data_IF_312180713745
#
_entry.id   IF_312180713745
#
_cell.length_a   1.000
_cell.length_b   1.000
_cell.length_c   1.000
_cell.angle_alpha   90.00
_cell.angle_beta   90.00
_cell.angle_gamma   90.00
#
_symmetry.space_group_name_H-M   'P 1'
#
loop_
_entity.id
_entity.type
_entity.pdbx_description
1 polymer ?
#
# COMPACT_ATOMS: atom_id res chain seq x y z
N UNK A 1 4.28 7.74 -10.60
CA UNK A 1 3.92 6.56 -10.46
C UNK A 1 1.94 6.50 -9.96
N UNK A 2 1.23 6.00 -10.02
CA UNK A 2 -0.04 5.28 -10.30
C UNK A 2 0.46 4.36 -8.26
N UNK A 3 -0.62 4.77 -7.72
CA UNK A 3 -0.72 4.77 -6.33
C UNK A 3 -1.97 4.44 -6.57
N UNK A 4 -2.50 3.20 -5.17
CA UNK A 4 -4.41 2.97 -4.83
C UNK A 4 -3.92 3.22 -3.14
N UNK A 5 -5.19 3.90 -2.87
CA UNK A 5 -5.93 3.40 -1.28
C UNK A 5 -7.13 3.30 -1.17
N UNK A 6 -7.85 2.83 -0.01
CA UNK A 6 -8.76 2.83 0.49
C UNK A 6 -9.10 3.85 1.15
N UNK A 7 -10.68 4.36 1.25
CA UNK A 7 -11.52 5.41 1.52
C UNK A 7 -12.58 4.82 1.89
N UNK A 8 -13.19 5.82 2.58
CA UNK A 8 -14.88 5.24 2.74
C UNK A 8 -15.32 6.95 3.52
N UNK A 9 -16.72 7.22 3.57
CA UNK A 9 -17.35 8.37 3.84
C UNK A 9 -17.74 8.18 5.70
N UNK A 10 -18.36 8.52 6.14
CA UNK A 10 -18.60 8.02 7.65
C UNK A 10 -19.82 7.29 7.39
N UNK A 11 -20.78 7.46 6.48
CA UNK A 11 -22.40 6.69 6.39
C UNK A 11 -21.64 5.67 5.73
N UNK A 12 -20.57 5.09 5.21
CA UNK A 12 -20.35 3.80 4.60
C UNK A 12 -21.11 3.47 3.86
N UNK A 13 -21.97 4.22 2.80
CA UNK A 13 -22.97 3.34 2.12
C UNK A 13 -22.43 3.74 0.81
N UNK A 14 -21.00 3.44 0.38
CA UNK A 14 -20.58 3.26 -0.66
C UNK A 14 -21.25 2.23 -1.71
N UNK A 15 -21.31 1.90 -2.99
CA UNK A 15 -22.30 0.65 -3.71
C UNK A 15 -21.01 -0.68 -3.38
N UNK A 16 -19.84 -0.26 -3.52
CA UNK A 16 -18.70 -0.99 -3.64
C UNK A 16 -17.98 -1.26 -2.15
N UNK A 17 -17.73 -2.38 -1.53
CA UNK A 17 -16.47 -2.96 -0.51
C UNK A 17 -15.29 -2.61 -1.39
N UNK A 18 -13.97 -1.88 -0.29
CA UNK A 18 -12.74 -2.11 -1.05
C UNK A 18 -12.18 -2.55 0.06
N UNK A 19 -11.42 -3.23 -0.05
CA UNK A 19 -9.95 -3.66 1.01
C UNK A 19 -8.69 -3.50 -0.04
N UNK A 20 -7.32 -3.32 0.47
CA UNK A 20 -6.13 -3.54 -0.17
C UNK A 20 -5.91 -5.62 0.16
N UNK A 21 -5.20 -6.00 -0.65
CA UNK A 21 -4.72 -7.50 -0.93
C UNK A 21 -2.99 -7.23 -0.74
N UNK A 22 -2.27 -7.73 0.02
CA UNK A 22 -1.02 -7.20 0.44
C UNK A 22 0.04 -8.47 0.53
N UNK A 23 0.48 -8.67 -0.36
CA UNK A 23 2.09 -9.79 0.07
C UNK A 23 2.53 -9.12 0.52
N UNK A 24 3.48 -9.53 1.53
CA UNK A 24 4.74 -9.41 2.31
C UNK A 24 6.14 -8.88 1.62
N UNK A 25 6.74 -7.67 1.06
CA UNK A 25 7.88 -7.87 0.81
C UNK A 25 8.91 -7.47 2.05
N UNK A 26 10.09 -8.15 1.58
CA UNK A 26 11.31 -8.34 2.37
C UNK A 26 12.61 -7.24 2.25
N UNK A 27 13.31 -6.72 2.89
CA UNK A 27 14.71 -5.82 1.92
C UNK A 27 15.01 -7.54 0.79
N UNK A 28 15.17 -8.78 1.16
CA UNK A 28 15.93 -9.43 0.39
C UNK A 28 15.38 -9.36 -1.44
N UNK A 29 14.09 -8.93 -1.29
CA UNK A 29 13.12 -8.97 -2.58
C UNK A 29 13.98 -7.53 -3.53
N UNK A 30 14.57 -6.56 -2.43
CA UNK A 30 15.06 -5.12 -3.19
C UNK A 30 16.15 -5.23 -4.30
N UNK A 31 16.90 -6.67 -4.22
CA UNK A 31 18.12 -6.57 -4.81
C UNK A 31 18.92 -5.50 -4.55
N UNK A 32 18.99 -5.39 -3.56
CA UNK A 32 19.95 -4.20 -2.84
C UNK A 32 20.06 -3.82 -1.31
N UNK A 33 21.19 -3.75 -0.90
CA UNK A 33 21.39 -3.39 0.92
C UNK A 33 21.48 -1.86 1.18
N UNK A 34 20.87 -1.15 0.46
CA UNK A 34 21.20 0.58 0.01
C UNK A 34 19.86 0.53 0.87
N UNK A 35 19.45 1.80 1.83
CA UNK A 35 18.59 1.96 3.31
C UNK A 35 17.12 2.18 2.04
N UNK A 36 17.65 2.99 1.15
CA UNK A 36 16.37 3.39 0.10
C UNK A 36 15.75 2.05 -0.75
N UNK A 37 16.14 1.19 -0.83
CA UNK A 37 15.98 0.32 -1.68
C UNK A 37 14.74 -0.56 -2.25
N UNK A 38 14.05 -0.23 -0.81
CA UNK A 38 12.82 -0.22 -0.33
C UNK A 38 11.50 0.76 -0.99
N UNK A 39 12.06 2.18 -0.64
CA UNK A 39 11.66 3.40 -1.83
C UNK A 39 11.77 3.35 -3.22
N UNK A 40 12.88 2.76 -3.84
CA UNK A 40 13.26 2.81 -5.72
C UNK A 40 12.14 1.35 -5.58
N UNK A 41 12.29 0.35 -4.79
CA UNK A 41 11.26 -0.70 -5.31
C UNK A 41 9.78 -0.38 -5.24
N UNK A 42 9.46 0.31 -4.61
CA UNK A 42 8.04 0.91 -4.65
C UNK A 42 7.94 1.77 -6.10
N UNK A 43 8.45 2.51 -6.16
CA UNK A 43 8.41 3.71 -7.38
C UNK A 43 9.36 2.88 -8.54
N UNK A 44 9.62 1.54 -8.62
CA UNK A 44 9.36 0.65 -9.88
C UNK A 44 8.24 0.12 -10.28
N UNK A 45 7.19 -0.38 -9.39
CA UNK A 45 5.88 -0.84 -9.57
C UNK A 45 4.88 0.12 -9.88
N UNK A 46 5.14 1.46 -8.91
CA UNK A 46 4.07 2.69 -9.06
C UNK A 46 4.21 3.42 -10.65
N UNK A 47 5.92 3.86 -11.22
CA UNK A 47 6.41 4.13 -12.08
C UNK A 47 5.81 3.04 -13.54
N UNK A 48 5.36 1.27 -12.98
CA UNK A 48 4.96 0.36 -14.35
C UNK A 48 3.80 1.04 -14.83
N UNK A 49 2.80 0.84 -13.21
CA UNK A 49 1.50 0.80 -13.53
C UNK A 49 0.83 2.29 -14.13
N UNK A 50 1.83 3.60 -13.82
CA UNK A 50 1.04 4.76 -14.52
C UNK A 50 1.99 4.57 -16.26
N UNK A 51 2.82 3.64 -16.23
CA UNK A 51 2.71 3.46 -17.90
C UNK A 51 1.99 2.28 -18.35
N UNK A 52 1.56 1.27 -17.72
CA UNK A 52 0.55 0.48 -18.36
C UNK A 52 -0.58 1.39 -18.04
N UNK A 53 -1.13 2.53 -17.29
CA UNK A 53 -2.54 2.61 -17.84
C UNK A 53 -2.31 3.89 -18.50
N UNK A 54 -1.35 3.90 -19.73
CA UNK A 54 -0.89 4.95 -20.58
C UNK A 54 -0.88 6.37 -20.38
N UNK A 55 -0.09 6.80 -19.10
CA UNK A 55 0.71 7.74 -18.64
C UNK A 55 -0.20 9.13 -18.51
N UNK A 56 -1.59 8.82 -17.59
CA UNK A 56 -2.55 9.81 -17.45
C UNK A 56 -3.44 9.76 -16.37
N UNK A 57 -2.56 9.22 -15.18
CA UNK A 57 -3.11 9.17 -13.82
C UNK A 57 -3.75 8.44 -13.75
N UNK A 58 -4.43 7.50 -14.50
CA UNK A 58 -5.76 6.31 -14.25
C UNK A 58 -4.79 5.04 -13.64
N UNK A 59 -5.66 4.19 -12.89
CA UNK A 59 -4.82 2.80 -12.69
C UNK A 59 -5.24 1.76 -13.44
N UNK A 60 -4.47 1.00 -13.92
CA UNK A 60 -4.64 -0.39 -14.75
C UNK A 60 -5.27 -0.86 -13.64
N UNK A 61 -6.57 -1.61 -14.30
CA UNK A 61 -7.54 -2.50 -13.64
C UNK A 61 -7.55 -3.79 -14.48
N UNK A 62 -8.36 -4.73 -13.64
CA UNK A 62 -8.61 -6.13 -14.28
C UNK A 62 -9.75 -6.78 -13.65
N UNK A 63 -10.82 -7.88 -13.95
CA UNK A 63 -11.28 -8.13 -13.60
C UNK A 63 -10.75 -9.28 -12.92
N UNK A 64 -11.19 -9.73 -11.92
CA UNK A 64 -10.82 -10.88 -11.29
C UNK A 64 -10.89 -12.54 -11.66
N UNK A 65 -11.93 -12.62 -12.07
CA UNK A 65 -11.91 -13.63 -13.11
C UNK A 65 -10.76 -13.66 -14.54
N UNK A 66 -10.61 -12.59 -14.61
CA UNK A 66 -9.75 -12.82 -15.83
C UNK A 66 -8.06 -12.78 -15.36
N UNK A 67 -7.87 -12.07 -14.01
CA UNK A 67 -6.64 -12.17 -13.96
C UNK A 67 -6.27 -13.54 -13.30
N UNK A 68 -7.35 -14.07 -12.69
CA UNK A 68 -6.80 -16.00 -11.89
C UNK A 68 -7.11 -16.64 -13.53
N UNK A 69 -7.73 -15.93 -14.11
CA UNK A 69 -7.39 -16.67 -15.97
C UNK A 69 -6.29 -16.57 -16.73
N UNK A 70 -5.13 -15.37 -16.09
CA UNK A 70 -4.66 -14.82 -16.89
C UNK A 70 -4.44 -14.47 -18.14
N UNK A 71 -5.45 -13.74 -18.44
CA UNK A 71 -6.19 -12.96 -19.59
C UNK A 71 -6.60 -11.54 -19.77
N UNK A 72 -6.25 -10.72 -20.71
CA UNK A 72 -7.13 -9.63 -20.65
C UNK A 72 -8.44 -8.75 -20.53
N UNK A 73 -8.97 -8.58 -19.36
CA UNK A 73 -10.13 -7.93 -19.57
C UNK A 73 -10.83 -6.78 -20.49
N UNK A 74 -12.40 -7.54 -20.97
CA UNK A 74 -12.81 -6.53 -22.17
C UNK A 74 -14.35 -5.90 -21.90
N UNK A 75 -14.28 -5.81 -20.45
CA UNK A 75 -15.10 -4.85 -20.21
C UNK A 75 -15.80 -4.85 -19.14
N UNK A 76 -16.11 -4.33 -18.31
CA UNK A 76 -16.81 -4.21 -16.35
C UNK A 76 -18.28 -4.82 -16.87
N UNK A 77 -18.15 -5.70 -15.78
CA UNK A 77 -19.53 -6.44 -15.38
C UNK A 77 -20.15 -5.69 -14.60
N UNK A 78 -20.81 -6.40 -13.44
CA UNK A 78 -21.71 -5.21 -12.36
C UNK A 78 -20.87 -4.36 -11.27
N UNK A 79 -20.12 -4.41 -10.96
CA UNK A 79 -19.04 -3.87 -10.26
C UNK A 79 -18.71 -2.74 -11.15
N UNK A 80 -18.86 -1.51 -10.59
CA UNK A 80 -18.22 -0.81 -11.21
C UNK A 80 -16.57 0.11 -10.25
N UNK A 81 -15.54 0.58 -11.38
CA UNK A 81 -13.97 1.02 -10.37
C UNK A 81 -14.65 2.27 -10.23
N UNK A 82 -14.15 2.74 -9.00
CA UNK A 82 -14.43 3.92 -8.15
C UNK A 82 -13.16 4.83 -7.94
N UNK A 83 -12.20 3.98 -8.18
CA UNK A 83 -10.91 5.17 -8.08
C UNK A 83 -11.44 6.66 -9.49
N UNK A 84 -10.23 7.56 -8.80
CA UNK A 84 -10.51 8.69 -9.54
C UNK A 84 -8.82 8.90 -9.96
N UNK A 85 -8.53 9.44 -10.94
CA UNK A 85 -9.26 10.44 -12.33
C UNK A 85 -10.31 8.72 -12.89
N UNK A 86 -9.84 7.93 -12.82
CA UNK A 86 -10.46 6.90 -13.70
C UNK A 86 -9.46 5.59 -13.99
N UNK A 87 -10.09 4.47 -14.39
CA UNK A 87 -9.00 3.71 -15.09
C UNK A 87 -8.87 2.63 -15.82
N UNK A 88 -7.82 1.75 -16.74
CA UNK A 88 -7.54 1.25 -17.68
C UNK A 88 -7.45 -0.02 -17.98
N UNK A 89 -8.15 -0.84 -18.59
CA UNK A 89 -8.03 -2.06 -18.49
C UNK A 89 -6.86 -2.58 -18.89
N UNK A 90 -6.34 -3.63 -18.06
CA UNK A 90 -4.65 -3.70 -18.76
C UNK A 90 -4.38 -4.91 -17.56
N UNK A 91 -3.75 -5.57 -17.85
CA UNK A 91 -3.22 -7.13 -17.23
C UNK A 91 -2.47 -6.77 -15.65
N UNK A 92 -2.59 -6.67 -14.89
CA UNK A 92 -1.78 -6.77 -13.32
C UNK A 92 -0.82 -6.91 -13.02
N UNK A 93 -0.57 -8.38 -13.76
CA UNK A 93 0.71 -9.18 -14.13
C UNK A 93 1.78 -8.12 -14.13
N UNK A 94 1.92 -6.99 -15.28
CA UNK A 94 2.69 -6.53 -15.94
C UNK A 94 3.29 -4.93 -15.35
N UNK A 95 2.76 -5.03 -13.63
CA UNK A 95 2.93 -4.17 -13.24
C UNK A 95 3.10 -4.12 -11.61
N UNK A 96 3.76 -6.15 -11.11
CA UNK A 96 3.46 -6.03 -10.11
C UNK A 96 5.11 -7.57 -10.08
N UNK A 97 5.57 -7.66 -8.62
CA UNK A 97 6.30 -8.83 -9.23
C UNK A 97 6.12 -9.99 -9.34
N UNK A 98 6.26 -10.97 -10.19
CA UNK A 98 5.54 -12.39 -10.32
C UNK A 98 5.52 -13.25 -9.52
N UNK A 99 5.98 -13.03 -7.86
CA UNK A 99 5.60 -14.08 -6.40
C UNK A 99 4.78 -13.29 -6.25
N UNK A 100 4.06 -11.90 -6.11
CA UNK A 100 3.41 -11.27 -5.61
C UNK A 100 1.85 -12.04 -6.93
N UNK A 101 1.90 -11.64 -7.58
CA UNK A 101 0.74 -12.03 -8.45
C UNK A 101 0.59 -13.39 -8.18
N UNK A 102 1.35 -14.50 -8.27
CA UNK A 102 0.51 -15.54 -8.26
C UNK A 102 0.25 -15.85 -6.81
N UNK A 103 0.53 -15.70 -5.32
CA UNK A 103 0.64 -15.73 -4.17
C UNK A 103 -0.84 -14.18 -4.15
N UNK A 104 -0.84 -13.47 -4.63
CA UNK A 104 -2.68 -12.98 -5.17
C UNK A 104 -3.33 -13.96 -5.49
N UNK A 105 -3.19 -14.74 -6.36
CA UNK A 105 -4.21 -15.64 -7.24
C UNK A 105 -4.74 -16.87 -6.16
N UNK A 106 -3.75 -17.52 -5.62
CA UNK A 106 -3.54 -18.35 -4.64
C UNK A 106 -4.88 -17.55 -3.27
N UNK A 107 -4.67 -16.11 -2.79
CA UNK A 107 -5.33 -16.27 -1.68
C UNK A 107 -6.52 -15.75 -1.92
N UNK A 108 -7.06 -14.91 -3.93
CA UNK A 108 -7.82 -14.69 -3.70
C UNK A 108 -9.08 -16.22 -3.90
N UNK A 109 -8.32 -17.43 -4.74
CA UNK A 109 -9.04 -18.35 -4.38
C UNK A 109 -8.93 -19.13 -2.70
N UNK A 110 -8.52 -18.82 -1.86
CA UNK A 110 -9.16 -18.97 -0.38
C UNK A 110 -9.59 -18.32 0.11
N UNK A 111 -9.91 -17.12 -0.09
CA UNK A 111 -10.69 -15.89 0.19
C UNK A 111 -11.82 -16.70 -0.06
N UNK A 112 -12.43 -17.21 -1.19
CA UNK A 112 -13.75 -17.29 -1.51
C UNK A 112 -13.78 -18.32 -0.71
N UNK A 113 -13.55 -19.44 0.30
CA UNK A 113 -13.94 -20.53 0.70
C UNK A 113 -14.03 -19.93 2.29
N UNK A 114 -13.77 -18.62 2.37
CA UNK A 114 -14.18 -17.72 3.69
C UNK A 114 -15.45 -16.86 4.14
N UNK A 115 -15.48 -16.08 2.20
CA UNK A 115 -16.26 -15.58 2.16
C UNK A 115 -16.61 -15.49 0.99
N UNK A 116 -17.96 -16.54 0.89
CA UNK A 116 -18.62 -16.40 -0.52
C UNK A 116 -18.59 -15.24 -1.64
N UNK A 117 -18.15 -15.40 -2.32
CA UNK A 117 -18.26 -14.54 -3.59
C UNK A 117 -16.68 -13.57 -3.92
N UNK A 118 -15.75 -13.48 -2.87
CA UNK A 118 -14.76 -13.20 -2.88
C UNK A 118 -13.74 -12.88 -4.37
N UNK A 119 -14.13 -14.13 -4.49
CA UNK A 119 -13.42 -14.47 -5.97
C UNK A 119 -14.38 -14.15 -7.42
N UNK A 120 -15.82 -13.69 -7.00
CA UNK A 120 -16.47 -13.13 -8.20
C UNK A 120 -15.85 -12.63 -9.57
N UNK A 121 -15.87 -13.41 -10.79
CA UNK A 121 -15.53 -13.33 -11.76
C UNK A 121 -15.57 -11.39 -12.40
N UNK A 122 -16.75 -10.85 -11.67
CA UNK A 122 -16.77 -9.35 -12.52
C UNK A 122 -16.61 -8.48 -11.22
N UNK A 123 -15.79 -9.21 -10.49
CA UNK A 123 -15.43 -8.34 -9.04
C UNK A 123 -13.99 -7.90 -9.41
N UNK A 124 -13.11 -6.62 -9.17
CA UNK A 124 -12.43 -5.63 -10.13
C UNK A 124 -11.21 -5.71 -9.35
N UNK A 125 -9.87 -5.66 -9.55
CA UNK A 125 -8.65 -5.37 -8.65
C UNK A 125 -8.16 -4.02 -9.51
N UNK A 126 -7.67 -3.31 -8.91
CA UNK A 126 -7.51 -1.83 -9.16
C UNK A 126 -5.82 -1.45 -8.87
N UNK A 127 -4.99 -0.94 -9.59
CA UNK A 127 -3.83 -0.86 -9.42
C UNK A 127 -2.67 -1.11 -8.63
N UNK A 128 -2.26 -0.37 -7.53
CA UNK A 128 -0.71 -1.46 -7.06
C UNK A 128 -0.99 0.01 -5.81
N UNK A 129 -0.94 -1.05 -4.41
CA UNK A 129 -1.18 -0.45 -3.61
C UNK A 129 0.20 -0.80 -2.79
N UNK A 130 1.29 0.32 -2.84
CA UNK A 130 3.05 0.01 -2.62
C UNK A 130 3.20 0.91 -1.34
N UNK A 131 2.15 1.72 -0.41
CA UNK A 131 2.45 2.49 0.77
C UNK A 131 1.57 2.06 1.91
N UNK A 132 1.60 0.87 2.22
CA UNK A 132 1.24 -0.01 3.10
C UNK A 132 1.21 0.23 4.68
N UNK A 133 3.19 0.46 4.26
CA UNK A 133 3.81 0.95 5.56
C UNK A 133 5.09 2.06 4.84
N UNK A 134 6.00 2.44 5.98
CA UNK A 134 7.16 2.91 5.49
C UNK A 134 8.29 1.84 4.87
N UNK A 135 8.69 2.28 4.03
CA UNK A 135 9.99 1.53 3.67
C UNK A 135 11.36 1.09 4.33
N UNK A 136 11.70 2.31 4.91
CA UNK A 136 12.76 2.88 5.89
C UNK A 136 12.19 2.97 7.12
N UNK A 137 13.27 2.37 8.09
CA UNK A 137 13.37 2.94 9.69
C UNK A 137 14.50 3.98 10.44
N UNK A 138 13.78 4.86 10.68
CA UNK A 138 15.03 6.33 11.03
C UNK A 138 15.07 5.88 12.95
N UNK A 139 16.72 5.00 12.61
CA UNK A 139 16.60 4.75 14.35
C UNK A 139 16.87 5.79 14.95
N UNK A 140 16.16 5.70 16.16
CA UNK A 140 15.98 6.13 17.11
C UNK A 140 16.20 5.58 18.71
N UNK A 141 16.63 5.86 19.70
CA UNK A 141 17.16 5.40 21.17
C UNK A 141 16.02 5.55 21.88
N UNK A 142 16.52 4.97 22.87
CA UNK A 142 15.20 5.29 24.37
C UNK A 142 14.78 6.66 24.72
N UNK A 143 15.66 7.75 24.33
CA UNK A 143 15.12 9.13 24.85
C UNK A 143 14.19 9.66 23.34
N UNK A 144 14.06 8.89 22.28
CA UNK A 144 12.99 8.98 20.80
C UNK A 144 14.39 9.84 19.98
N UNK A 145 15.76 9.68 20.56
CA UNK A 145 16.30 10.70 19.44
C UNK A 145 17.08 9.96 18.51
N UNK A 146 17.55 10.61 17.40
CA UNK A 146 18.38 9.85 16.14
C UNK A 146 20.09 9.64 16.75
N UNK A 147 20.72 9.50 16.01
CA UNK A 147 22.28 9.78 16.44
C UNK A 147 22.73 10.89 15.89
N UNK A 148 21.94 11.93 15.39
CA UNK A 148 21.86 13.28 15.25
C UNK A 148 21.48 14.29 16.77
N UNK A 149 21.78 14.69 17.38
CA UNK A 149 21.30 15.23 18.56
C UNK A 149 19.73 16.58 18.13
N UNK A 150 18.63 16.72 18.99
CA UNK A 150 17.80 17.34 18.46
C UNK A 150 16.80 16.86 17.30
N UNK A 151 17.32 15.74 16.57
CA UNK A 151 16.26 15.40 15.33
C UNK A 151 15.18 14.46 16.31
N UNK A 152 13.99 13.74 15.83
CA UNK A 152 13.10 13.00 16.63
C UNK A 152 12.57 12.26 15.85
N UNK A 153 13.35 11.06 15.03
CA UNK A 153 11.75 10.20 14.28
C UNK A 153 10.92 9.98 14.73
N UNK A 154 10.20 9.65 14.49
CA UNK A 154 8.43 9.47 14.95
C UNK A 154 7.49 9.14 13.86
N UNK A 155 6.40 8.20 14.16
CA UNK A 155 5.67 8.10 13.60
C UNK A 155 5.47 7.33 12.29
N UNK A 156 4.36 7.09 11.44
CA UNK A 156 4.72 6.10 10.43
C UNK A 156 6.04 6.27 9.29
N UNK A 157 6.44 7.26 9.00
CA UNK A 157 7.14 7.83 8.16
C UNK A 157 8.87 7.06 8.44
N UNK A 158 9.00 7.41 9.88
CA UNK A 158 9.97 7.13 10.51
C UNK A 158 10.21 5.51 10.53
N UNK A 159 9.11 4.48 10.27
CA UNK A 159 8.82 3.25 10.69
C UNK A 159 8.41 2.82 12.17
N UNK A 160 7.92 3.51 13.12
CA UNK A 160 7.50 3.38 14.66
C UNK A 160 6.26 3.44 14.64
N UNK A 161 5.43 3.59 13.68
CA UNK A 161 3.87 3.41 13.24
C UNK A 161 3.58 3.06 12.22
N UNK A 162 2.20 2.40 12.09
CA UNK A 162 0.89 1.68 11.17
C UNK A 162 -0.16 2.28 11.28
N UNK A 163 -0.29 3.58 11.58
CA UNK A 163 -1.94 3.86 11.31
C UNK A 163 -2.19 5.25 12.17
N UNK A 164 -2.92 5.65 11.74
CA UNK A 164 -3.39 7.21 12.36
C UNK A 164 -3.37 7.32 13.97
N UNK A 165 -3.88 6.02 15.17
CA UNK A 165 -3.65 6.16 16.34
C UNK A 165 -2.54 5.49 16.71
N UNK A 166 -1.39 4.79 16.48
CA UNK A 166 -0.54 4.26 16.34
C UNK A 166 0.60 5.47 16.51
N UNK A 167 0.36 6.21 15.42
CA UNK A 167 1.26 7.56 14.99
C UNK A 167 0.97 9.08 16.10
N UNK A 168 -0.38 9.22 16.42
CA UNK A 168 -0.92 10.09 17.55
C UNK A 168 0.09 9.20 18.83
N UNK A 169 -0.05 8.43 19.49
CA UNK A 169 0.91 7.86 20.12
C UNK A 169 2.23 7.63 20.56
N UNK A 170 2.65 7.50 19.13
CA UNK A 170 4.26 7.51 19.34
C UNK A 170 4.82 9.40 19.22
N UNK A 171 3.74 10.04 18.58
CA UNK A 171 4.11 11.22 18.69
C UNK A 171 3.80 12.05 19.86
N UNK A 172 2.78 11.48 21.01
CA UNK A 172 2.86 12.00 22.35
C UNK A 172 3.89 11.15 23.11
N UNK A 173 4.24 10.16 23.08
CA UNK A 173 5.50 9.63 23.97
C UNK A 173 6.63 10.45 23.07
N UNK A 174 6.84 11.20 21.89
CA UNK A 174 8.17 11.67 21.77
C UNK A 174 8.13 13.05 22.30
N UNK A 175 6.90 14.08 22.22
CA UNK A 175 6.25 14.77 22.95
C UNK A 175 7.16 14.66 23.90
N UNK A 176 6.87 13.83 25.10
CA UNK A 176 6.55 13.88 26.28
C UNK A 176 8.68 13.84 26.86
N UNK A 177 8.70 13.08 26.24
CA UNK A 177 10.67 12.90 26.30
C UNK A 177 11.51 14.26 25.64
N UNK A 178 10.62 14.98 24.73
CA UNK A 178 11.87 16.49 24.43
C UNK A 178 10.83 17.28 25.70
N UNK A 179 9.48 17.51 26.17
CA UNK A 179 9.87 18.18 27.36
C UNK A 179 10.75 17.91 28.65
N UNK A 180 10.65 16.48 28.54
CA UNK A 180 11.99 16.03 29.94
C UNK A 180 13.17 16.30 30.13
N UNK A 181 13.49 16.26 28.62
CA UNK A 181 15.23 16.92 27.96
C UNK A 181 15.03 18.90 28.36
N UNK A 182 13.78 19.45 27.99
CA UNK A 182 14.30 21.06 27.49
C UNK A 182 12.86 21.45 28.54
N UNK A 183 13.28 20.87 29.73
CA UNK A 183 12.26 21.08 31.00
C UNK A 183 13.02 21.93 32.06
N UNK A 184 12.74 23.27 32.34
CA UNK A 184 13.40 24.46 33.33
C UNK A 184 14.06 23.63 34.41
N UNK A 185 15.49 24.18 34.66
CA UNK A 185 16.41 23.46 35.73
C UNK A 185 15.28 24.05 37.27
N UNK A 186 14.92 23.50 37.80
CA UNK A 186 14.62 23.18 39.68
C UNK A 186 15.36 23.74 40.18
#
# INVERSE_FOLDING_TARGET
>A
GVVTNGMSESKRDGKNANAAILVGVKPADYNSPHPLAGVEFQRKWERQAYKLAGENYRAPSQLTGDFLADRPSTGWGRVQPTYQPGVVLAPLKDCLPHYVIETLKEAIGYFDTRIKGFAMPDSILTGVETRSSAPVRINRDENAQANIRGLYPMGEGAGYAGGIMSSAVDGIKTAEKVMVKYAPLQ
#
